data_IF_425106839566
#
_entry.id   IF_425106839566
#
_cell.length_a   1.000
_cell.length_b   1.000
_cell.length_c   1.000
_cell.angle_alpha   90.00
_cell.angle_beta   90.00
_cell.angle_gamma   90.00
#
_symmetry.space_group_name_H-M   'P 1'
#
loop_
_entity.id
_entity.type
_entity.pdbx_description
1 polymer ?
#
# COMPACT_ATOMS: atom_id res chain seq x y z
N UNK A 1 -17.16 13.61 -3.71
CA UNK A 1 -16.72 12.42 -4.87
C UNK A 1 -17.51 11.36 -5.38
N UNK A 2 -17.81 10.92 -6.74
CA UNK A 2 -18.23 10.19 -6.85
C UNK A 2 -17.26 8.34 -6.36
N UNK A 3 -18.28 7.65 -5.95
CA UNK A 3 -17.87 6.25 -5.27
C UNK A 3 -16.72 5.39 -6.37
N UNK A 4 -16.83 5.53 -8.02
CA UNK A 4 -16.34 5.01 -8.63
C UNK A 4 -14.56 5.71 -8.60
N UNK A 5 -14.90 6.92 -8.34
CA UNK A 5 -13.29 7.61 -8.98
C UNK A 5 -12.90 7.52 -7.48
N UNK A 6 -13.25 7.66 -6.40
CA UNK A 6 -12.60 7.53 -4.89
C UNK A 6 -12.12 5.53 -4.82
N UNK A 7 -12.63 5.06 -5.39
CA UNK A 7 -12.26 3.74 -5.59
C UNK A 7 -11.28 3.08 -6.77
N UNK A 8 -10.76 4.11 -7.33
CA UNK A 8 -9.87 3.63 -8.53
C UNK A 8 -8.44 5.03 -8.00
N UNK A 9 -8.80 5.93 -7.47
CA UNK A 9 -7.41 6.67 -6.53
C UNK A 9 -7.03 5.87 -5.88
N UNK A 10 -7.90 5.49 -4.78
CA UNK A 10 -7.24 4.51 -3.72
C UNK A 10 -6.36 3.70 -4.49
N UNK A 11 -7.45 2.60 -5.69
CA UNK A 11 -6.46 1.70 -6.11
C UNK A 11 -5.42 1.85 -7.12
N UNK A 12 -4.71 2.85 -7.33
CA UNK A 12 -3.98 3.99 -7.95
C UNK A 12 -2.90 3.97 -7.33
N UNK A 13 -2.86 4.52 -5.99
CA UNK A 13 -1.94 4.41 -5.01
C UNK A 13 -1.74 2.90 -4.34
N UNK A 14 -2.59 2.19 -4.17
CA UNK A 14 -2.06 0.65 -3.67
C UNK A 14 -1.37 -0.27 -4.53
N UNK A 15 -1.69 0.42 -6.29
CA UNK A 15 -1.00 -0.48 -6.81
C UNK A 15 0.64 -0.11 -7.37
N UNK A 16 0.59 1.22 -7.61
CA UNK A 16 1.85 1.93 -7.34
C UNK A 16 2.95 1.44 -6.17
N UNK A 17 2.09 1.50 -5.17
CA UNK A 17 3.28 1.37 -3.83
C UNK A 17 3.39 -0.18 -4.18
N UNK A 18 2.63 -1.23 -4.51
CA UNK A 18 2.96 -2.61 -4.59
C UNK A 18 3.85 -3.00 -5.57
N UNK A 19 4.12 -2.25 -7.01
CA UNK A 19 4.87 -2.33 -7.72
C UNK A 19 6.41 -1.91 -7.35
N UNK A 20 6.84 -0.72 -6.60
CA UNK A 20 7.25 -0.41 -5.73
C UNK A 20 8.37 -1.34 -4.83
N UNK A 21 7.34 -1.85 -4.13
CA UNK A 21 7.78 -2.89 -2.72
C UNK A 21 7.98 -4.43 -3.21
N UNK A 22 7.50 -5.00 -4.95
CA UNK A 22 8.04 -5.87 -5.68
C UNK A 22 9.04 -5.97 -5.93
N UNK A 23 9.31 -5.11 -6.62
CA UNK A 23 10.57 -4.64 -7.48
C UNK A 23 11.85 -4.42 -6.50
N UNK A 24 11.47 -4.25 -5.74
CA UNK A 24 12.54 -3.48 -4.44
C UNK A 24 12.65 -5.04 -3.53
N UNK A 25 12.15 -5.54 -3.05
CA UNK A 25 12.40 -6.73 -2.50
C UNK A 25 12.86 -7.78 -3.56
N UNK A 26 12.44 -7.87 -4.30
CA UNK A 26 13.04 -9.10 -5.20
C UNK A 26 14.39 -8.46 -5.66
N UNK A 27 15.02 -7.07 -6.24
CA UNK A 27 15.98 -7.32 -6.69
C UNK A 27 16.89 -7.22 -5.25
N UNK A 28 16.45 -6.68 -3.77
CA UNK A 28 17.41 -7.21 -2.78
C UNK A 28 17.27 -8.89 -2.43
N UNK A 29 16.60 -9.20 -2.30
CA UNK A 29 16.54 -11.05 -2.45
C UNK A 29 17.36 -11.71 -3.74
N UNK A 30 17.53 -11.21 -4.98
CA UNK A 30 18.46 -11.49 -5.87
C UNK A 30 20.02 -11.14 -5.61
N UNK A 31 20.34 -10.24 -5.52
CA UNK A 31 21.43 -9.37 -4.98
C UNK A 31 22.20 -10.55 -3.83
N UNK A 32 21.76 -10.55 -2.47
CA UNK A 32 21.43 -11.27 -1.56
C UNK A 32 21.52 -12.83 -1.97
N UNK A 33 21.08 -13.23 -2.95
CA UNK A 33 21.34 -15.28 -3.11
C UNK A 33 22.65 -14.81 -4.21
N UNK A 34 23.00 -13.86 -5.06
CA UNK A 34 24.20 -13.74 -5.43
C UNK A 34 25.65 -13.82 -4.93
N UNK A 35 25.69 -12.85 -3.18
CA UNK A 35 26.94 -12.48 -2.51
C UNK A 35 26.72 -13.32 -1.52
N UNK A 36 26.20 -14.64 -1.77
CA UNK A 36 26.16 -15.88 -0.53
C UNK A 36 27.35 -16.60 -1.19
N UNK A 37 27.83 -17.30 -0.38
CA UNK A 37 28.58 -18.31 -1.16
C UNK A 37 27.95 -19.73 -1.50
N UNK A 38 27.03 -20.41 -0.95
CA UNK A 38 26.37 -21.46 -0.66
C UNK A 38 25.19 -20.98 -1.82
N UNK A 39 24.21 -21.65 -3.06
CA UNK A 39 23.20 -21.03 -3.49
C UNK A 39 22.37 -21.41 -2.28
N UNK A 40 20.99 -20.42 -2.29
CA UNK A 40 20.06 -20.22 -1.48
C UNK A 40 19.06 -21.66 -1.77
N UNK A 41 18.87 -22.37 -0.58
CA UNK A 41 18.31 -23.87 -0.93
C UNK A 41 16.72 -23.32 -1.30
N UNK A 42 16.23 -24.33 -1.94
CA UNK A 42 14.52 -24.02 -2.15
C UNK A 42 13.36 -23.00 -1.50
N UNK A 43 13.73 -23.79 0.09
CA UNK A 43 13.12 -23.37 1.02
C UNK A 43 13.23 -21.63 1.24
N UNK A 44 14.39 -20.81 0.76
CA UNK A 44 14.90 -19.69 1.00
C UNK A 44 13.73 -18.76 -0.13
N UNK A 45 13.66 -19.39 -1.28
CA UNK A 45 12.91 -18.68 -2.54
C UNK A 45 11.08 -19.10 -2.02
N UNK A 46 11.02 -20.03 -1.54
CA UNK A 46 9.28 -20.11 -0.87
C UNK A 46 8.68 -19.41 0.04
N UNK A 47 9.50 -18.87 0.88
CA UNK A 47 9.39 -18.12 1.86
C UNK A 47 9.73 -16.70 1.25
N UNK A 48 10.24 -16.41 0.70
CA UNK A 48 10.63 -15.08 -0.35
C UNK A 48 9.06 -15.07 -1.16
N UNK A 49 8.24 -16.21 -1.88
CA UNK A 49 7.06 -15.88 -2.47
C UNK A 49 6.49 -15.36 -1.40
N UNK A 50 5.91 -16.23 -0.12
CA UNK A 50 5.00 -15.81 0.64
C UNK A 50 5.39 -13.99 0.86
N UNK A 51 6.68 -13.88 1.14
CA UNK A 51 6.30 -12.41 1.35
C UNK A 51 6.29 -11.56 0.31
N UNK A 52 6.37 -11.96 -0.98
CA UNK A 52 5.69 -11.19 -2.06
C UNK A 52 4.50 -10.95 -2.70
N UNK A 53 3.43 -12.19 -1.55
CA UNK A 53 1.96 -12.17 -2.13
C UNK A 53 1.72 -13.37 -1.94
N UNK A 54 2.94 -14.32 -2.87
CA UNK A 54 2.20 -15.97 -3.78
C UNK A 54 1.96 -16.33 -2.73
N UNK A 55 0.85 -16.86 -1.68
CA UNK A 55 0.84 -17.82 -1.11
C UNK A 55 0.26 -19.27 -1.21
N UNK A 56 0.78 -19.99 -0.76
CA UNK A 56 1.03 -21.55 -1.18
C UNK A 56 1.37 -21.83 -2.59
N UNK A 57 2.60 -20.70 -2.78
CA UNK A 57 3.42 -21.10 -3.63
C UNK A 57 4.76 -22.55 -3.13
N UNK A 58 5.13 -23.39 -4.73
CA UNK A 58 5.98 -24.38 -3.52
C UNK A 58 7.45 -24.19 -4.94
N UNK A 59 7.41 -23.07 -5.08
CA UNK A 59 8.63 -22.52 -6.12
C UNK A 59 9.82 -22.12 -5.01
N UNK A 60 10.99 -23.18 -5.54
CA UNK A 60 11.67 -23.22 -5.43
C UNK A 60 13.03 -22.86 -6.15
N UNK A 61 12.69 -22.20 -7.20
CA UNK A 61 13.85 -21.67 -7.87
C UNK A 61 13.59 -20.40 -8.33
N UNK A 62 14.84 -19.43 -8.11
CA UNK A 62 15.13 -18.06 -8.34
C UNK A 62 14.83 -18.17 -9.47
N UNK A 63 14.99 -18.39 -10.56
CA UNK A 63 14.39 -18.07 -12.13
C UNK A 63 13.18 -17.66 -12.55
N UNK A 64 12.46 -18.97 -11.70
CA UNK A 64 10.93 -19.03 -11.20
C UNK A 64 9.97 -18.16 -10.44
N UNK A 65 10.65 -17.84 -9.42
CA UNK A 65 10.17 -16.98 -8.65
C UNK A 65 10.35 -15.76 -9.05
N UNK A 66 11.66 -15.21 -9.87
CA UNK A 66 12.49 -14.02 -10.55
C UNK A 66 11.10 -13.85 -11.88
N UNK A 67 10.10 -14.69 -12.49
CA UNK A 67 9.36 -14.28 -13.78
C UNK A 67 8.22 -14.45 -12.70
N UNK A 68 7.46 -15.23 -11.47
CA UNK A 68 6.38 -15.09 -10.92
C UNK A 68 6.19 -13.18 -10.77
N UNK A 69 7.35 -12.70 -10.01
CA UNK A 69 7.22 -12.03 -9.41
C UNK A 69 7.66 -10.57 -10.49
N UNK A 70 8.09 -11.01 -11.60
CA UNK A 70 7.70 -9.57 -12.30
C UNK A 70 6.97 -9.77 -13.55
N UNK A 71 6.60 -10.71 -13.67
CA UNK A 71 5.59 -11.30 -14.97
C UNK A 71 4.65 -11.96 -15.15
N UNK A 72 4.32 -12.82 -13.45
CA UNK A 72 3.40 -14.09 -13.41
C UNK A 72 2.01 -12.59 -13.36
N UNK A 73 0.76 -13.68 -13.91
CA UNK A 73 -0.70 -13.61 -14.16
C UNK A 73 -1.35 -13.79 -13.05
N UNK A 74 -1.21 -14.89 -11.99
CA UNK A 74 -2.35 -15.34 -11.47
C UNK A 74 -1.99 -14.60 -9.59
N UNK A 75 -1.12 -14.24 -9.48
CA UNK A 75 -0.90 -13.51 -8.13
C UNK A 75 -0.24 -12.03 -8.01
N UNK A 76 0.22 -11.42 -7.67
CA UNK A 76 0.68 -10.25 -7.51
C UNK A 76 2.46 -9.92 -7.97
N UNK A 77 2.21 -9.38 -9.08
CA UNK A 77 3.46 -9.33 -10.05
C UNK A 77 3.97 -7.30 -10.18
N UNK A 78 4.98 -7.41 -10.44
CA UNK A 78 5.63 -5.60 -10.82
C UNK A 78 4.73 -5.44 -12.21
N UNK A 79 4.76 -6.42 -13.49
CA UNK A 79 3.39 -5.94 -14.71
C UNK A 79 1.87 -5.89 -14.07
N UNK A 80 1.29 -6.95 -13.58
CA UNK A 80 0.12 -6.79 -13.31
C UNK A 80 -0.40 -5.76 -12.56
N UNK A 81 0.54 -5.44 -11.18
CA UNK A 81 0.60 -3.83 -10.16
C UNK A 81 0.27 -3.11 -11.36
N UNK A 82 1.68 -2.46 -12.44
CA UNK A 82 1.13 -1.51 -12.78
C UNK A 82 0.65 -1.92 -14.10
N UNK A 83 0.14 -2.40 -14.66
CA UNK A 83 -1.22 -2.50 -15.57
C UNK A 83 -2.66 -2.09 -14.83
N UNK A 84 -2.69 -2.46 -13.71
CA UNK A 84 -3.72 -2.20 -12.72
C UNK A 84 -3.92 -0.67 -12.29
N UNK A 85 -2.19 -0.27 -11.77
CA UNK A 85 -2.83 1.16 -11.56
C UNK A 85 -3.40 2.20 -13.30
N UNK A 86 -2.37 1.55 -14.12
CA UNK A 86 -2.90 2.49 -15.56
C UNK A 86 -4.12 2.42 -15.86
N UNK A 87 -4.88 1.21 -15.35
CA UNK A 87 -6.73 0.84 -15.80
C UNK A 87 -7.34 2.31 -14.43
N UNK A 88 -6.69 1.51 -13.32
CA UNK A 88 -7.07 3.06 -12.13
C UNK A 88 -7.00 4.53 -12.70
N UNK A 89 -5.77 4.59 -13.23
CA UNK A 89 -5.59 6.16 -13.67
C UNK A 89 -6.65 6.35 -14.80
N UNK A 90 -6.58 5.77 -15.96
CA UNK A 90 -7.69 5.75 -16.68
C UNK A 90 -9.53 6.39 -16.54
N UNK A 91 -9.40 5.54 -15.49
CA UNK A 91 -11.39 5.64 -14.85
C UNK A 91 -10.90 7.00 -14.25
N UNK A 92 -10.12 7.45 -13.84
CA UNK A 92 -10.02 8.80 -13.27
C UNK A 92 -9.46 10.06 -13.87
N UNK A 93 -8.89 9.70 -14.97
CA UNK A 93 -7.84 10.62 -16.11
C UNK A 93 -8.85 12.41 -15.78
N UNK A 94 -9.65 12.37 -15.59
CA UNK A 94 -10.07 13.61 -15.36
C UNK A 94 -9.93 14.74 -14.28
N UNK A 95 -9.44 13.60 -13.30
CA UNK A 95 -8.93 14.52 -12.09
C UNK A 95 -7.21 14.27 -11.56
N UNK A 96 -6.87 13.99 -12.46
CA UNK A 96 -5.41 13.43 -12.58
C UNK A 96 -5.01 14.73 -13.41
N UNK A 97 -3.99 15.51 -12.96
CA UNK A 97 -3.00 16.12 -13.93
C UNK A 97 -2.39 15.40 -14.85
N UNK A 98 -2.35 16.34 -16.14
CA UNK A 98 -1.93 15.50 -17.39
C UNK A 98 -0.43 14.50 -17.56
N UNK A 99 0.62 15.67 -16.93
CA UNK A 99 1.59 14.96 -16.48
C UNK A 99 1.56 13.14 -15.38
N UNK A 100 1.03 13.66 -14.46
CA UNK A 100 0.84 12.33 -14.15
C UNK A 100 0.36 11.18 -14.81
N UNK A 101 -0.84 11.35 -15.22
CA UNK A 101 -1.79 10.40 -16.14
C UNK A 101 -0.58 10.00 -17.11
N UNK A 102 -0.27 10.84 -17.81
CA UNK A 102 1.16 10.16 -19.04
C UNK A 102 2.46 9.73 -18.32
N UNK A 103 2.86 9.67 -17.08
CA UNK A 103 3.81 9.03 -16.51
C UNK A 103 3.27 7.92 -15.94
N UNK A 104 2.18 7.80 -15.66
CA UNK A 104 1.77 6.52 -15.58
C UNK A 104 1.40 5.46 -16.52
N UNK A 105 1.23 6.16 -17.79
CA UNK A 105 0.68 5.16 -19.01
C UNK A 105 2.15 5.02 -19.81
N UNK A 106 3.07 5.97 -19.57
CA UNK A 106 4.78 5.52 -19.72
C UNK A 106 5.20 4.66 -19.36
N UNK A 107 5.44 4.85 -18.03
CA UNK A 107 5.60 3.85 -16.84
C UNK A 107 5.26 1.89 -17.49
N UNK A 108 3.79 2.37 -17.40
CA UNK A 108 2.95 0.73 -18.15
C UNK A 108 3.47 0.17 -19.33
N UNK A 109 3.57 1.39 -20.66
CA UNK A 109 3.96 0.76 -21.69
C UNK A 109 5.87 -0.04 -21.86
N UNK A 110 6.41 0.89 -21.00
CA UNK A 110 7.80 0.27 -20.81
C UNK A 110 8.01 -0.71 -19.99
N UNK A 111 7.22 -1.22 -19.31
CA UNK A 111 7.09 -2.49 -18.40
C UNK A 111 6.77 -3.55 -18.88
N UNK A 112 5.82 -3.18 -19.92
CA UNK A 112 4.73 -4.61 -20.46
C UNK A 112 5.65 -4.63 -21.80
N UNK A 113 6.91 -3.94 -22.43
CA UNK A 113 7.67 -4.22 -23.68
C UNK A 113 8.63 -5.09 -23.42
N UNK A 114 8.99 -4.06 -21.79
CA UNK A 114 10.47 -4.67 -21.55
C UNK A 114 11.11 -6.16 -21.61
N UNK A 115 12.51 -6.04 -22.18
CA UNK A 115 12.97 -7.67 -21.80
C UNK A 115 14.10 -7.29 -20.67
N UNK A 116 13.36 -7.74 -19.79
CA UNK A 116 13.69 -7.82 -19.04
C UNK A 116 14.89 -8.80 -18.50
N UNK A 117 15.19 -9.98 -19.22
CA UNK A 117 16.13 -11.15 -18.42
C UNK A 117 17.25 -10.76 -18.65
N UNK A 118 18.15 -9.76 -19.31
CA UNK A 118 19.63 -9.98 -19.89
C UNK A 118 19.79 -8.92 -18.68
N UNK A 119 19.15 -7.81 -18.00
CA UNK A 119 19.49 -6.44 -16.69
C UNK A 119 18.29 -6.48 -15.67
N UNK A 120 18.05 -7.72 -15.13
CA UNK A 120 17.14 -7.51 -14.28
C UNK A 120 16.86 -6.21 -13.03
N UNK A 121 18.33 -6.00 -12.89
CA UNK A 121 18.75 -4.78 -11.69
C UNK A 121 18.21 -3.91 -12.53
N UNK A 122 18.74 -2.92 -13.73
CA UNK A 122 18.18 -2.28 -14.11
C UNK A 122 16.72 -1.79 -14.45
N UNK A 123 16.70 -2.94 -15.00
CA UNK A 123 14.83 -2.83 -14.71
C UNK A 123 13.80 -2.51 -13.34
N UNK A 124 14.01 -3.41 -12.65
CA UNK A 124 13.94 -3.16 -11.17
C UNK A 124 14.13 -1.87 -10.76
N UNK A 125 15.34 -1.16 -11.01
CA UNK A 125 15.74 0.28 -10.72
C UNK A 125 14.70 1.21 -11.75
N UNK A 126 14.95 0.93 -12.99
CA UNK A 126 13.73 1.77 -13.60
C UNK A 126 12.20 2.22 -13.55
N UNK A 127 11.37 0.80 -12.64
CA UNK A 127 10.26 1.11 -12.01
C UNK A 127 10.46 1.58 -11.13
N UNK A 128 11.07 1.21 -10.06
CA UNK A 128 11.17 2.12 -9.05
C UNK A 128 11.10 3.71 -9.24
N UNK A 129 11.92 3.85 -9.52
CA UNK A 129 12.53 5.82 -10.26
C UNK A 129 11.32 5.69 -11.16
N UNK A 130 10.52 4.96 -12.15
CA UNK A 130 9.45 5.98 -12.70
C UNK A 130 8.17 5.50 -11.50
N UNK A 131 8.30 5.34 -10.86
CA UNK A 131 7.03 5.52 -9.17
C UNK A 131 7.39 6.21 -8.38
N UNK A 132 8.72 6.80 -8.36
CA UNK A 132 9.10 7.89 -7.70
C UNK A 132 9.05 9.42 -8.24
N UNK A 133 9.20 9.04 -9.44
CA UNK A 133 8.64 10.34 -10.46
C UNK A 133 7.02 10.53 -10.16
N UNK A 134 6.41 9.46 -10.26
CA UNK A 134 4.70 9.60 -10.30
C UNK A 134 4.57 10.17 -8.97
N UNK A 135 5.10 9.69 -7.68
CA UNK A 135 4.97 9.69 -6.31
C UNK A 135 5.43 11.41 -6.23
N UNK A 136 6.29 11.97 -7.04
CA UNK A 136 6.53 13.33 -6.79
C UNK A 136 5.14 14.40 -7.65
N UNK A 137 5.11 13.88 -8.51
CA UNK A 137 3.98 14.54 -9.43
C UNK A 137 2.38 14.87 -8.76
N UNK A 138 2.54 13.65 -7.99
CA UNK A 138 1.44 13.59 -7.14
C UNK A 138 1.36 14.94 -6.08
N UNK A 139 2.48 14.63 -5.44
CA UNK A 139 2.91 15.70 -4.32
C UNK A 139 3.26 17.05 -4.50
N UNK A 140 3.36 17.04 -6.01
CA UNK A 140 3.70 18.74 -6.40
C UNK A 140 2.41 19.29 -7.59
N UNK A 141 1.16 18.19 -8.10
CA UNK A 141 0.90 18.98 -9.39
C UNK A 141 -0.58 18.63 -8.62
N UNK A 142 -1.20 17.64 -7.33
CA UNK A 142 -2.26 17.44 -7.16
C UNK A 142 -2.84 18.74 -6.37
N UNK A 143 -4.00 18.90 -6.22
CA UNK A 143 -4.95 19.77 -5.34
C UNK A 143 -4.61 18.72 -3.84
N UNK A 144 -4.34 19.58 -2.93
CA UNK A 144 -5.07 18.62 -1.20
C UNK A 144 -5.96 18.67 -1.05
N UNK A 145 -7.02 17.98 -1.62
CA UNK A 145 -8.04 17.52 -1.61
C UNK A 145 -8.59 16.10 -1.56
N UNK A 146 -9.77 15.93 -2.12
CA UNK A 146 -10.14 14.03 -1.39
C UNK A 146 -9.90 13.08 -2.91
N UNK A 147 -9.32 13.67 -3.61
CA UNK A 147 -8.73 12.66 -4.55
C UNK A 147 -7.49 12.52 -4.45
N UNK A 148 -6.28 13.40 -4.06
CA UNK A 148 -5.09 13.36 -3.60
C UNK A 148 -5.26 12.58 -2.15
N UNK A 149 -5.80 12.36 -1.49
CA UNK A 149 -5.77 11.75 -0.22
C UNK A 149 -6.47 10.45 0.01
N UNK A 150 -7.58 9.90 -0.98
CA UNK A 150 -7.67 8.73 -1.84
C UNK A 150 -6.28 7.91 -2.21
N UNK A 151 -5.62 8.84 -3.09
CA UNK A 151 -4.52 8.36 -3.90
C UNK A 151 -3.43 7.76 -2.49
N UNK A 152 -3.17 9.18 -1.56
CA UNK A 152 -2.49 8.40 -0.28
C UNK A 152 -3.00 7.56 0.33
N UNK A 153 -4.67 7.54 0.55
CA UNK A 153 -4.66 6.18 1.54
C UNK A 153 -4.65 5.30 0.87
N UNK A 154 -4.69 4.63 -0.12
CA UNK A 154 -4.43 3.30 -0.82
C UNK A 154 -2.48 3.58 -0.60
N UNK A 155 -1.96 4.19 -1.01
CA UNK A 155 -0.31 4.08 -0.76
C UNK A 155 0.06 3.48 0.82
N UNK A 156 -0.60 4.35 1.62
CA UNK A 156 0.00 3.89 2.73
C UNK A 156 -0.63 3.16 3.99
N UNK A 157 -1.96 2.00 3.13
CA UNK A 157 -2.23 0.89 3.47
C UNK A 157 -1.69 0.18 3.44
N UNK A 158 -1.28 0.24 1.63
CA UNK A 158 -0.47 -1.03 1.24
C UNK A 158 1.13 -0.89 1.69
N UNK A 159 1.34 0.11 2.11
CA UNK A 159 2.81 0.54 2.94
C UNK A 159 3.00 0.10 4.00
N UNK A 160 1.90 -0.44 5.17
CA UNK A 160 2.08 -0.35 5.98
C UNK A 160 2.00 -1.75 5.88
N UNK A 161 1.01 -2.73 5.31
CA UNK A 161 1.05 -4.05 5.36
C UNK A 161 2.52 -4.51 5.01
N UNK A 162 3.18 -4.01 3.93
CA UNK A 162 4.04 -4.75 3.12
C UNK A 162 5.57 -4.13 4.54
N UNK A 163 5.45 -3.10 5.02
CA UNK A 163 7.18 -3.21 5.75
C UNK A 163 6.39 -3.90 6.55
N UNK A 164 5.33 -4.26 7.48
CA UNK A 164 4.76 -5.39 8.38
C UNK A 164 5.11 -6.54 8.19
N UNK A 165 5.06 -6.58 6.95
CA UNK A 165 5.36 -8.31 6.71
C UNK A 165 6.49 -8.91 6.68
N UNK A 166 7.37 -7.76 5.28
CA UNK A 166 8.61 -7.69 5.68
C UNK A 166 10.19 -7.36 7.09
N UNK A 167 9.25 -6.95 8.23
CA UNK A 167 9.75 -7.18 9.42
C UNK A 167 9.98 -8.34 10.15
N UNK A 168 8.41 -8.25 10.39
CA UNK A 168 7.93 -10.03 11.45
C UNK A 168 8.05 -11.09 10.27
N UNK A 169 8.08 -10.89 9.19
CA UNK A 169 8.44 -12.40 8.68
C UNK A 169 10.01 -12.49 8.60
N UNK A 170 11.14 -11.80 8.87
CA UNK A 170 12.50 -11.95 8.99
C UNK A 170 12.75 -11.61 10.70
N UNK A 171 12.15 -11.66 11.45
CA UNK A 171 12.31 -11.74 12.80
C UNK A 171 11.94 -13.02 13.09
N UNK A 172 10.32 -13.85 12.76
CA UNK A 172 10.60 -14.95 12.73
C UNK A 172 11.05 -15.81 12.48
N UNK A 173 11.95 -15.61 11.39
CA UNK A 173 13.35 -16.44 10.66
C UNK A 173 14.29 -16.30 11.10
N UNK A 174 15.09 -15.09 12.19
CA UNK A 174 16.01 -15.18 12.37
C UNK A 174 15.83 -15.46 13.91
N UNK A 175 15.01 -16.02 14.45
CA UNK A 175 14.36 -15.94 16.18
C UNK A 175 15.77 -16.98 16.66
N UNK A 176 16.67 -17.73 15.46
CA UNK A 176 18.06 -18.26 16.52
C UNK A 176 19.28 -17.61 16.39
N UNK A 177 19.27 -16.48 15.51
CA UNK A 177 20.16 -16.03 15.20
C UNK A 177 19.67 -14.45 14.65
N UNK A 178 19.70 -13.68 15.84
CA UNK A 178 19.10 -12.17 15.48
C UNK A 178 20.00 -11.42 15.45
N UNK A 179 21.23 -11.65 15.84
CA UNK A 179 22.28 -10.76 15.38
C UNK A 179 22.44 -11.02 14.14
N UNK A 180 22.11 -11.28 13.13
CA UNK A 180 22.23 -11.37 11.76
C UNK A 180 22.77 -9.96 10.77
N UNK A 181 23.64 -9.32 11.09
CA UNK A 181 23.27 -7.92 10.68
C UNK A 181 23.34 -7.68 9.33
N UNK A 182 23.60 -8.92 7.97
CA UNK A 182 23.45 -9.39 6.59
C UNK A 182 22.10 -8.76 6.24
N UNK A 183 21.17 -9.97 7.20
CA UNK A 183 19.51 -10.13 6.70
C UNK A 183 19.23 -8.93 7.60
N UNK A 184 19.33 -8.32 8.41
CA UNK A 184 19.08 -7.13 8.78
C UNK A 184 19.08 -5.93 8.06
N UNK A 185 20.36 -5.70 7.41
CA UNK A 185 20.65 -5.27 6.46
C UNK A 185 19.65 -5.01 4.84
N UNK A 186 19.70 -6.56 4.70
CA UNK A 186 18.81 -6.71 3.35
C UNK A 186 16.99 -6.43 4.01
N UNK A 187 16.85 -6.40 5.35
CA UNK A 187 15.22 -5.72 5.76
C UNK A 187 15.09 -4.37 5.58
N UNK A 188 16.62 -3.72 5.88
CA UNK A 188 16.04 -2.10 5.41
C UNK A 188 16.39 -1.60 4.03
N UNK A 189 17.50 -2.43 3.38
CA UNK A 189 17.22 -2.13 1.73
C UNK A 189 15.93 -2.33 1.29
N UNK A 190 15.56 -3.10 1.68
CA UNK A 190 13.89 -4.23 1.28
C UNK A 190 12.56 -2.65 1.51
N UNK A 191 13.03 -2.18 2.55
CA UNK A 191 11.90 -0.92 3.14
C UNK A 191 12.38 0.00 2.30
N UNK A 192 14.01 0.20 1.70
CA UNK A 192 13.85 1.63 1.17
C UNK A 192 14.58 2.59 2.37
N UNK A 193 14.89 2.23 3.42
CA UNK A 193 15.75 3.19 4.35
C UNK A 193 16.74 2.50 5.28
N UNK A 194 17.58 2.19 4.20
CA UNK A 194 19.30 2.03 4.89
C UNK A 194 19.89 2.81 5.29
N UNK A 195 19.79 3.94 4.15
CA UNK A 195 20.72 5.00 4.05
C UNK A 195 20.44 6.22 5.48
N UNK A 196 18.61 6.21 5.39
CA UNK A 196 17.99 6.48 6.49
C UNK A 196 18.53 6.19 7.77
N UNK A 197 18.40 5.40 8.01
CA UNK A 197 18.93 4.22 9.43
C UNK A 197 20.67 4.38 9.69
N UNK A 198 21.61 4.71 8.56
CA UNK A 198 22.63 4.61 8.82
C UNK A 198 23.11 6.37 9.56
N UNK A 199 21.87 7.00 8.49
CA UNK A 199 22.08 8.77 9.27
C UNK A 199 21.84 8.86 10.55
N UNK A 200 20.57 8.39 10.78
CA UNK A 200 20.02 8.49 12.29
C UNK A 200 20.63 7.66 13.18
N UNK A 201 20.53 6.42 12.84
CA UNK A 201 20.59 4.96 14.30
C UNK A 201 22.32 4.87 14.10
N UNK A 202 23.62 4.99 13.26
CA UNK A 202 24.85 5.24 13.47
C UNK A 202 25.19 4.29 14.06
N UNK A 203 25.04 3.17 14.30
CA UNK A 203 25.77 2.07 14.99
C UNK A 203 25.57 0.88 14.07
N UNK A 204 25.90 -0.47 14.92
CA UNK A 204 25.76 -1.63 13.91
C UNK A 204 23.89 -1.86 13.91
N UNK A 205 23.69 -3.01 12.94
CA UNK A 205 22.33 -3.04 12.58
C UNK A 205 22.00 -4.31 13.14
N UNK A 206 21.08 -3.78 14.15
CA UNK A 206 20.40 -5.51 15.22
C UNK A 206 18.78 -5.42 15.15
N UNK A 207 18.39 -6.55 15.33
CA UNK A 207 16.56 -6.56 15.63
C UNK A 207 16.13 -5.30 15.71
N UNK A 208 16.39 -5.04 16.89
CA UNK A 208 15.85 -4.01 18.13
C UNK A 208 16.09 -2.76 17.33
N UNK A 209 17.25 -2.64 16.72
CA UNK A 209 17.20 -1.07 16.27
C UNK A 209 16.36 -0.95 14.60
N UNK A 210 16.15 -1.86 14.15
CA UNK A 210 15.80 -2.24 12.85
C UNK A 210 13.96 -2.33 12.81
N UNK A 211 13.81 -2.77 14.26
CA UNK A 211 12.23 -3.40 14.06
C UNK A 211 12.03 -1.44 14.77
N UNK A 212 12.82 -1.40 15.64
CA UNK A 212 12.43 0.46 16.36
C UNK A 212 12.40 1.43 14.92
N UNK A 213 13.28 1.56 14.00
CA UNK A 213 13.39 2.28 12.45
C UNK A 213 12.12 2.01 12.03
N UNK A 214 11.94 1.05 11.21
CA UNK A 214 11.13 0.64 10.16
C UNK A 214 9.87 0.41 11.04
N UNK A 215 9.54 -0.07 12.38
CA UNK A 215 8.13 -0.42 12.54
C UNK A 215 7.07 0.92 13.28
N UNK A 216 8.27 1.46 14.41
CA UNK A 216 7.78 2.34 15.40
C UNK A 216 8.29 3.88 15.33
N UNK A 217 9.27 3.92 14.58
CA UNK A 217 9.68 5.66 13.95
C UNK A 217 8.37 6.22 13.45
N UNK A 218 7.87 6.85 13.87
CA UNK A 218 6.66 8.00 13.44
C UNK A 218 7.23 9.06 12.21
N UNK A 219 8.84 9.34 11.97
CA UNK A 219 9.39 10.71 11.32
C UNK A 219 9.58 9.83 10.08
N UNK A 220 10.53 8.54 9.69
CA UNK A 220 10.62 8.01 8.88
C UNK A 220 9.66 7.55 8.13
N UNK A 221 9.59 8.38 6.78
CA UNK A 221 8.18 8.03 6.10
C UNK A 221 8.43 6.54 5.56
N UNK A 222 8.95 6.00 5.25
CA UNK A 222 9.40 4.09 5.28
C UNK A 222 9.01 3.22 6.30
N UNK A 223 8.53 3.60 7.49
CA UNK A 223 7.99 3.50 8.75
C UNK A 223 6.87 2.60 8.79
N UNK A 224 6.10 1.39 8.53
CA UNK A 224 4.95 1.05 9.04
C UNK A 224 4.01 1.87 9.76
N UNK A 225 4.58 2.65 11.52
CA UNK A 225 3.66 3.77 12.19
C UNK A 225 3.81 5.15 11.20
N UNK A 226 4.22 5.63 10.23
CA UNK A 226 4.46 6.75 9.67
C UNK A 226 3.38 6.50 9.14
N UNK A 227 3.25 5.08 8.17
CA UNK A 227 2.41 4.79 6.64
C UNK A 227 0.70 4.91 7.65
N UNK A 228 0.51 3.98 8.56
CA UNK A 228 -0.37 4.02 9.60
C UNK A 228 -1.22 5.64 9.72
N UNK A 229 -0.45 6.00 10.37
CA UNK A 229 -0.34 7.58 10.75
C UNK A 229 -0.59 8.57 9.61
N UNK A 230 -0.27 8.48 8.26
CA UNK A 230 -0.64 9.32 6.71
C UNK A 230 -2.20 8.34 6.76
N UNK A 231 -2.43 7.27 6.36
CA UNK A 231 -3.53 6.26 6.33
C UNK A 231 -5.05 7.11 7.18
N UNK A 232 -4.38 7.14 8.59
CA UNK A 232 -5.38 7.73 9.19
C UNK A 232 -5.88 9.53 8.79
N UNK A 233 -4.49 10.61 8.98
CA UNK A 233 -4.72 11.18 8.20
C UNK A 233 -5.42 11.67 6.94
N UNK A 234 -4.84 10.89 6.36
CA UNK A 234 -5.80 10.87 4.81
C UNK A 234 -7.67 10.83 5.17
N UNK A 235 -7.87 9.64 5.68
CA UNK A 235 -9.40 9.62 5.85
C UNK A 235 -10.29 10.57 6.85
N UNK A 236 -9.12 11.21 7.75
CA UNK A 236 -9.69 12.50 8.33
C UNK A 236 -9.99 13.38 7.78
N UNK A 237 -8.89 13.81 7.03
CA UNK A 237 -9.53 15.11 5.51
C UNK A 237 -10.50 14.76 4.74
N UNK A 238 -10.75 13.76 4.43
CA UNK A 238 -12.01 13.30 3.21
C UNK A 238 -13.01 13.09 4.32
N UNK A 239 -13.29 13.07 5.26
CA UNK A 239 -14.91 13.00 6.29
C UNK A 239 -14.63 14.44 7.07
N UNK A 240 -13.58 15.31 6.58
CA UNK A 240 -13.75 16.61 7.75
C UNK A 240 -14.29 16.64 8.89
N UNK A 241 -15.31 17.29 9.20
CA UNK A 241 -16.05 16.84 10.54
C UNK A 241 -17.01 16.18 11.25
N UNK A 242 -17.38 15.15 10.16
CA UNK A 242 -18.00 14.21 10.21
C UNK A 242 -17.19 13.25 11.35
N UNK A 243 -15.90 12.93 11.21
CA UNK A 243 -15.17 11.93 12.06
C UNK A 243 -15.46 10.77 12.65
N UNK A 244 -17.01 9.95 12.23
CA UNK A 244 -17.54 8.96 12.90
C UNK A 244 -16.76 7.64 12.14
N UNK A 245 -16.91 7.53 10.89
CA UNK A 245 -17.16 6.20 10.36
C UNK A 245 -16.40 4.91 10.72
N UNK A 246 -17.20 4.28 10.45
CA UNK A 246 -15.93 3.07 10.41
C UNK A 246 -14.79 2.17 9.94
N UNK A 247 -14.04 2.98 8.56
CA UNK A 247 -12.91 3.05 8.23
C UNK A 247 -11.93 4.43 9.30
N UNK A 248 -12.96 5.40 9.73
CA UNK A 248 -11.65 6.00 10.83
C UNK A 248 -11.28 5.48 12.43
N UNK A 249 -12.19 4.69 12.80
CA UNK A 249 -12.03 4.02 14.07
C UNK A 249 -10.46 2.65 14.05
N UNK A 250 -11.19 2.10 12.68
CA UNK A 250 -10.27 1.06 12.00
C UNK A 250 -8.44 1.45 12.32
N UNK A 251 -8.64 2.71 11.51
CA UNK A 251 -7.29 3.37 11.42
C UNK A 251 -6.63 3.71 12.83
N UNK A 252 -7.46 4.70 13.35
CA UNK A 252 -7.12 4.95 15.16
C UNK A 252 -6.79 3.64 15.57
N UNK A 253 -7.03 2.43 15.89
CA UNK A 253 -7.06 1.77 15.90
C UNK A 253 -5.43 0.81 15.38
N UNK A 254 -5.49 0.95 14.50
CA UNK A 254 -4.25 0.13 13.94
C UNK A 254 -2.81 1.56 14.12
N UNK A 255 -3.12 2.72 14.14
CA UNK A 255 -1.96 4.20 14.53
C UNK A 255 -2.01 3.28 16.02
N UNK A 256 -2.75 3.15 16.29
CA UNK A 256 -2.42 3.04 18.79
C UNK A 256 -1.88 1.92 18.26
N UNK A 257 -1.98 0.82 17.71
CA UNK A 257 -1.23 -0.35 17.81
C UNK A 257 0.36 -0.31 17.70
N UNK A 258 0.86 0.67 16.61
CA UNK A 258 2.00 0.87 16.19
C UNK A 258 2.86 2.25 17.54
N UNK A 259 1.46 3.03 18.08
CA UNK A 259 2.29 3.65 19.30
C UNK A 259 2.63 3.30 20.63
N UNK A 260 1.91 2.24 20.74
CA UNK A 260 1.69 1.59 22.12
C UNK A 260 3.13 0.08 22.13
N UNK A 261 3.28 -0.16 21.24
CA UNK A 261 3.78 -1.52 20.69
C UNK A 261 5.40 -0.95 21.40
N UNK A 262 5.98 -1.95 21.39
CA UNK A 262 7.96 -2.20 21.76
C UNK A 262 8.69 -2.70 21.16
N UNK A 263 9.87 -2.74 20.58
CA UNK A 263 10.73 -3.45 20.37
C UNK A 263 10.20 -4.76 20.81
N UNK A 264 10.40 -5.13 21.84
CA UNK A 264 10.83 -6.02 22.52
C UNK A 264 9.20 -7.20 22.28
N UNK A 265 8.00 -6.62 22.40
CA UNK A 265 6.87 -7.46 22.16
C UNK A 265 6.65 -7.63 20.70
N UNK A 266 6.85 -7.11 19.23
CA UNK A 266 7.00 -7.04 18.00
C UNK A 266 8.27 -8.32 17.94
N UNK A 267 9.22 -8.30 18.81
CA UNK A 267 10.51 -9.28 18.07
C UNK A 267 9.71 -11.13 19.00
N UNK A 268 8.92 -10.84 19.90
CA UNK A 268 8.42 -12.30 20.71
C UNK A 268 7.53 -12.72 20.31
N UNK A 269 6.38 -11.76 19.64
CA UNK A 269 5.54 -12.69 18.52
C UNK A 269 5.18 -11.66 17.46
N UNK A 270 6.30 -11.55 16.35
CA UNK A 270 6.13 -11.06 15.29
C UNK A 270 5.23 -11.28 14.50
N UNK A 271 4.48 -12.59 13.87
CA UNK A 271 3.92 -13.08 12.99
C UNK A 271 2.51 -12.76 13.90
N UNK A 272 2.20 -13.05 14.85
CA UNK A 272 0.59 -12.48 16.09
C UNK A 272 0.32 -11.41 15.46
N UNK A 273 1.87 -9.83 16.02
CA UNK A 273 1.59 -9.23 15.17
C UNK A 273 0.96 -8.50 14.43
N UNK A 274 1.69 -9.35 13.23
CA UNK A 274 1.40 -8.97 12.14
C UNK A 274 -0.08 -9.30 11.66
N UNK A 275 -0.90 -10.42 12.10
CA UNK A 275 -1.50 -11.46 12.02
C UNK A 275 -2.71 -10.49 12.53
N UNK A 276 -2.67 -9.34 13.64
CA UNK A 276 -3.36 -8.30 14.27
C UNK A 276 -3.55 -7.29 13.29
N UNK A 277 -2.52 -6.46 12.51
CA UNK A 277 -2.44 -5.52 11.40
C UNK A 277 -2.93 -6.16 10.48
N UNK A 278 -3.09 -7.39 9.70
CA UNK A 278 -3.52 -7.93 8.56
C UNK A 278 -5.05 -8.12 8.83
N UNK A 279 -5.73 -8.49 10.31
CA UNK A 279 -6.94 -8.66 10.60
C UNK A 279 -7.40 -7.21 10.00
N UNK A 280 -6.89 -6.29 10.86
CA UNK A 280 -7.62 -5.07 11.05
C UNK A 280 -7.80 -4.38 9.35
N UNK A 281 -6.58 -4.81 8.70
CA UNK A 281 -6.02 -4.29 7.41
C UNK A 281 -7.56 -4.96 6.48
N UNK A 282 -8.00 -5.99 6.97
CA UNK A 282 -8.82 -6.81 5.77
C UNK A 282 -10.52 -5.92 6.00
N UNK A 283 -10.14 -5.83 7.45
CA UNK A 283 -12.12 -5.23 8.09
C UNK A 283 -11.77 -3.68 7.15
N UNK A 284 -10.73 -3.09 7.70
CA UNK A 284 -11.03 -1.72 6.52
C UNK A 284 -11.13 -1.96 4.94
N UNK A 285 -10.82 -2.66 4.70
CA UNK A 285 -11.05 -3.11 2.92
C UNK A 285 -12.42 -3.09 3.16
N UNK A 286 -13.45 -3.44 3.26
CA UNK A 286 -14.63 -3.79 3.84
C UNK A 286 -15.49 -2.65 3.78
N UNK A 287 -14.88 -1.85 5.20
CA UNK A 287 -15.39 -1.07 5.33
C UNK A 287 -14.91 0.33 4.43
N UNK A 288 -14.25 0.71 3.99
CA UNK A 288 -13.99 1.51 2.55
C UNK A 288 -15.02 1.16 1.50
N UNK A 289 -14.85 -0.14 1.08
CA UNK A 289 -16.12 -0.34 0.28
C UNK A 289 -17.68 0.12 0.63
N UNK A 290 -17.68 -0.11 2.20
CA UNK A 290 -19.31 -0.02 2.28
C UNK A 290 -19.92 1.79 2.43
N UNK A 291 -18.56 2.36 2.81
CA UNK A 291 -18.37 3.62 3.01
C UNK A 291 -18.44 4.80 2.17
N UNK A 292 -17.27 4.35 0.99
CA UNK A 292 -17.32 5.27 0.29
C UNK A 292 -16.88 4.61 -1.00
N UNK A 293 -16.91 3.39 -1.79
CA UNK A 293 -16.70 3.09 -2.85
C UNK A 293 -18.42 1.99 -3.31
N UNK A 294 -19.54 2.32 -2.79
CA UNK A 294 -20.83 1.76 -3.24
C UNK A 294 -21.88 3.05 -3.42
N UNK A 295 -22.48 2.62 -4.11
CA UNK A 295 -23.27 4.42 -4.58
C UNK A 295 -24.03 4.70 -3.51
N UNK A 296 -24.18 5.81 -2.27
CA UNK A 296 -25.29 5.60 -1.51
C UNK A 296 -26.77 5.10 -1.93
N UNK A 297 -27.67 4.89 -1.22
CA UNK A 297 -28.51 4.47 -1.22
C UNK A 297 -29.47 5.81 -0.55
N UNK A 298 -29.49 6.58 -1.67
CA UNK A 298 -30.31 7.88 -1.08
C UNK A 298 -30.97 7.81 -0.14
N UNK A 299 -31.04 7.68 0.75
CA UNK A 299 -32.43 8.13 1.97
C UNK A 299 -33.27 8.31 0.93
N UNK A 300 -34.11 7.65 1.21
CA UNK A 300 -35.64 7.85 0.17
C UNK A 300 -35.78 8.90 1.08
N UNK A 301 -36.21 10.67 0.49
CA UNK A 301 -36.64 11.55 1.40
C UNK A 301 -37.59 11.16 1.16
N UNK A 302 -38.16 11.52 2.43
CA UNK A 302 -39.86 11.93 3.08
C UNK A 302 -40.52 12.29 1.91
N UNK A 303 -41.50 11.33 0.95
CA UNK A 303 -42.35 11.89 0.48
C UNK A 303 -43.48 11.70 0.90
N UNK A 304 -43.75 12.81 1.64
CA UNK A 304 -45.35 12.17 2.19
C UNK A 304 -45.32 13.95 3.37
N UNK A 305 -45.83 14.84 2.68
CA UNK A 305 -47.29 15.78 3.41
C UNK A 305 -46.99 17.06 2.58
N UNK A 306 -47.58 16.54 0.82
CA UNK A 306 -48.18 18.15 1.08
C UNK A 306 -49.64 17.65 0.09
N UNK A 307 -51.03 17.37 0.75
CA UNK A 307 -52.42 17.20 0.55
C UNK A 307 -52.76 17.41 1.41
N UNK A 308 -53.49 18.44 1.96
CA UNK A 308 -54.58 18.99 2.50
C UNK A 308 -55.46 20.12 1.73
N UNK A 309 -56.23 19.71 1.34
CA UNK A 309 -57.35 20.82 0.41
C UNK A 309 -57.58 22.03 0.50
N UNK A 310 -57.55 22.55 -0.33
CA UNK A 310 -58.56 23.90 -0.27
C UNK A 310 -59.78 23.52 -1.08
N UNK A 311 -60.60 24.39 -0.01
CA UNK A 311 -62.52 24.75 -0.50
C UNK A 311 -62.44 24.79 -1.61
N UNK A 312 -62.94 24.28 -2.40
CA UNK A 312 -63.95 24.80 -3.27
C UNK A 312 -65.02 25.79 -2.87
N UNK A 313 -65.00 27.12 -3.02
CA UNK A 313 -66.00 28.05 -3.05
C UNK A 313 -66.33 28.77 -4.61
N UNK A 314 -67.46 28.37 -5.27
CA UNK A 314 -68.20 28.62 -5.99
C UNK A 314 -68.10 30.15 -6.94
N UNK A 315 -68.22 29.61 -7.91
CA UNK A 315 -68.49 30.71 -9.09
C UNK A 315 -69.81 30.12 -9.29
N UNK A 316 -70.50 30.98 -9.10
CA UNK A 316 -71.96 31.82 -9.55
C UNK A 316 -71.67 33.38 -9.72
N UNK A 317 -72.16 33.45 -11.10
CA UNK A 317 -72.94 34.71 -11.37
C UNK A 317 -71.90 35.56 -12.71
N UNK A 318 -72.90 36.04 -13.95
CA UNK A 318 -72.71 37.24 -14.29
C UNK A 318 -71.59 37.60 -15.52
N UNK A 319 -71.67 37.40 -16.39
CA UNK A 319 -72.60 37.94 -17.77
C UNK A 319 -72.05 37.67 -18.95
#
# INVERSE_FOLDING_TARGET
>A
MLSRAATSLTLLGRHLERADHLARILGVHVALSLDRTDEPGPEYWVRFMELAGWRGSDTGRREEAVEMVVAGTLGPSVRASIASARVAAQAVRPSLPTELYEQVNALHWRVQEAVWQPDLYRFLMDVQMSIRLVDGLIEDTMFHDEARDFVRLGKFVERTANVTAVVTHKAAELRNTPEDALEWTAVLKSCFAFESYQARYGGGVTEDSVIQCLMLDGALPRSARFAASSALEAVARIEGRSRRSKPLRLLIRLNGMYQHANTQSIAQMPLDFEGEVRSILRTLEVALRETYFHPSKVPATVAGEEGRGMPQQQQQARS
#
